data_IF_727268760161
#
_entry.id   IF_727268760161
#
_cell.length_a   1.000
_cell.length_b   1.000
_cell.length_c   1.000
_cell.angle_alpha   90.00
_cell.angle_beta   90.00
_cell.angle_gamma   90.00
#
_symmetry.space_group_name_H-M   'P 1'
#
loop_
_entity.id
_entity.type
_entity.pdbx_description
1 polymer ?
#
# COMPACT_ATOMS: atom_id res chain seq x y z
N UNK A 1 17.24 -42.98 -47.15
CA UNK A 1 16.71 -41.05 -46.65
C UNK A 1 16.60 -41.13 -45.01
N UNK A 2 18.20 -41.51 -44.37
CA UNK A 2 17.69 -41.46 -43.14
C UNK A 2 18.97 -40.47 -42.10
N UNK A 3 19.15 -39.01 -42.69
CA UNK A 3 20.36 -38.25 -42.13
C UNK A 3 19.46 -36.77 -42.47
N UNK A 4 18.50 -36.65 -42.33
CA UNK A 4 18.22 -35.28 -42.89
C UNK A 4 17.33 -34.71 -41.62
N UNK A 5 16.81 -34.88 -40.57
CA UNK A 5 16.23 -34.82 -39.45
C UNK A 5 16.78 -34.83 -38.49
N UNK A 6 18.01 -34.70 -38.26
CA UNK A 6 18.90 -34.50 -36.86
C UNK A 6 19.53 -32.91 -36.58
N UNK A 7 19.12 -31.84 -38.04
CA UNK A 7 19.67 -30.66 -37.85
C UNK A 7 18.94 -29.15 -37.24
N UNK A 8 17.40 -29.33 -37.01
CA UNK A 8 16.86 -28.55 -36.66
C UNK A 8 16.21 -28.01 -35.37
N UNK A 9 16.35 -28.93 -34.72
CA UNK A 9 15.72 -28.44 -33.31
C UNK A 9 17.04 -28.09 -32.50
N UNK A 10 17.75 -27.46 -32.61
CA UNK A 10 19.57 -27.17 -31.97
C UNK A 10 19.11 -25.42 -32.18
N UNK A 11 19.03 -25.29 -32.88
CA UNK A 11 19.11 -23.58 -33.63
C UNK A 11 18.32 -22.93 -33.51
N UNK A 12 17.09 -23.09 -32.51
CA UNK A 12 16.26 -22.30 -31.81
C UNK A 12 16.51 -21.79 -30.62
N UNK A 13 17.65 -22.41 -30.07
CA UNK A 13 17.54 -21.73 -28.08
C UNK A 13 19.16 -20.69 -27.80
N UNK A 14 19.56 -20.87 -29.30
CA UNK A 14 20.84 -19.86 -28.79
C UNK A 14 20.90 -18.18 -29.84
N UNK A 15 19.62 -17.85 -29.68
CA UNK A 15 19.64 -16.35 -29.99
C UNK A 15 19.12 -15.02 -29.04
N UNK A 16 18.81 -15.82 -27.67
CA UNK A 16 18.41 -14.87 -26.73
C UNK A 16 19.26 -14.53 -25.43
N UNK A 17 20.80 -14.48 -25.72
CA UNK A 17 21.54 -14.48 -24.90
C UNK A 17 22.54 -13.38 -24.95
N UNK A 18 22.12 -12.18 -26.22
CA UNK A 18 22.99 -10.90 -25.31
C UNK A 18 21.95 -9.77 -25.34
N UNK A 19 22.24 -9.33 -23.92
CA UNK A 19 21.74 -8.03 -23.29
C UNK A 19 20.75 -7.58 -22.16
N UNK A 20 20.78 -8.77 -21.01
CA UNK A 20 20.97 -8.20 -19.97
C UNK A 20 21.86 -8.68 -19.37
N UNK A 21 23.46 -8.35 -18.53
CA UNK A 21 23.67 -8.66 -17.24
C UNK A 21 23.35 -7.60 -16.31
N UNK A 22 22.54 -7.90 -15.76
CA UNK A 22 22.33 -7.25 -14.57
C UNK A 22 20.83 -7.75 -13.71
N UNK A 23 20.99 -8.73 -12.66
CA UNK A 23 20.17 -9.11 -11.77
C UNK A 23 19.88 -10.53 -11.91
N UNK A 24 20.82 -11.20 -11.58
CA UNK A 24 21.02 -12.50 -11.73
C UNK A 24 21.31 -13.63 -10.07
N UNK A 25 20.18 -13.41 -9.53
CA UNK A 25 20.11 -13.49 -8.18
C UNK A 25 18.24 -14.11 -7.46
N UNK A 26 17.75 -14.16 -8.74
CA UNK A 26 16.39 -14.31 -7.71
C UNK A 26 15.36 -15.11 -8.85
N UNK A 27 16.26 -15.90 -10.05
CA UNK A 27 15.50 -16.75 -11.25
C UNK A 27 16.24 -18.19 -11.13
N UNK A 28 17.40 -18.57 -10.15
CA UNK A 28 17.92 -19.92 -10.54
C UNK A 28 16.96 -20.88 -10.27
N UNK A 29 16.08 -20.80 -8.80
CA UNK A 29 15.01 -21.47 -8.87
C UNK A 29 13.94 -22.27 -9.99
N UNK A 30 13.40 -21.16 -10.92
CA UNK A 30 12.62 -21.19 -11.76
C UNK A 30 13.14 -21.59 -12.70
N UNK A 31 14.35 -21.69 -13.10
CA UNK A 31 14.96 -22.22 -14.26
C UNK A 31 15.26 -23.64 -13.89
N UNK A 32 15.54 -23.70 -12.97
CA UNK A 32 16.08 -25.14 -12.20
C UNK A 32 14.85 -25.94 -12.24
N UNK A 33 13.59 -25.56 -12.08
CA UNK A 33 12.31 -26.22 -12.40
C UNK A 33 12.21 -26.05 -13.60
N UNK A 34 11.92 -25.36 -14.09
CA UNK A 34 11.97 -25.55 -16.07
C UNK A 34 12.35 -26.65 -16.59
N UNK A 35 14.01 -26.67 -16.01
CA UNK A 35 14.99 -27.50 -16.69
C UNK A 35 14.56 -28.90 -16.21
N UNK A 36 14.59 -28.95 -14.70
CA UNK A 36 14.25 -30.23 -14.48
C UNK A 36 12.64 -30.69 -14.87
N UNK A 37 11.72 -29.95 -15.56
CA UNK A 37 10.22 -30.03 -16.13
C UNK A 37 10.78 -30.86 -17.12
N UNK A 38 11.83 -29.70 -18.28
CA UNK A 38 11.98 -30.69 -19.21
C UNK A 38 12.75 -31.77 -19.71
N UNK A 39 13.51 -31.82 -18.55
CA UNK A 39 14.42 -33.74 -18.38
C UNK A 39 13.59 -34.79 -18.12
N UNK A 40 12.31 -34.33 -17.39
CA UNK A 40 11.41 -35.48 -16.66
C UNK A 40 10.37 -35.58 -18.15
N UNK A 41 9.86 -34.30 -18.94
CA UNK A 41 9.09 -34.16 -20.31
C UNK A 41 10.14 -35.53 -21.52
N UNK A 42 11.41 -34.90 -21.41
CA UNK A 42 12.51 -36.00 -22.43
C UNK A 42 12.64 -37.59 -21.84
N UNK A 43 12.14 -37.68 -20.64
CA UNK A 43 12.82 -38.74 -20.18
C UNK A 43 11.09 -40.14 -20.01
N UNK A 44 10.08 -39.21 -19.91
CA UNK A 44 8.73 -39.68 -20.44
C UNK A 44 8.68 -39.76 -21.80
N UNK A 45 8.96 -39.08 -22.65
CA UNK A 45 9.19 -38.86 -23.96
C UNK A 45 9.94 -40.51 -24.42
N UNK A 46 10.74 -40.21 -24.00
CA UNK A 46 11.62 -41.47 -24.52
C UNK A 46 11.32 -42.61 -23.79
N UNK A 47 10.37 -42.64 -23.02
CA UNK A 47 9.69 -44.36 -22.65
C UNK A 47 8.72 -44.56 -23.74
N UNK A 48 7.94 -43.39 -24.11
CA UNK A 48 6.99 -43.65 -24.90
C UNK A 48 6.97 -43.97 -26.08
N UNK A 49 8.42 -43.55 -26.95
CA UNK A 49 8.74 -43.87 -28.16
C UNK A 49 9.51 -45.52 -28.38
N UNK A 50 9.95 -45.71 -27.13
CA UNK A 50 10.47 -47.59 -26.92
C UNK A 50 9.00 -48.20 -27.17
N UNK A 51 8.11 -48.01 -26.06
CA UNK A 51 6.97 -48.72 -26.15
C UNK A 51 6.46 -48.19 -27.43
N UNK A 52 6.08 -47.40 -28.15
CA UNK A 52 6.02 -47.19 -29.69
C UNK A 52 6.45 -48.23 -30.88
N UNK A 53 8.12 -48.31 -30.16
CA UNK A 53 8.88 -49.05 -31.07
C UNK A 53 8.39 -50.71 -30.89
N UNK A 54 8.31 -51.01 -29.50
CA UNK A 54 7.60 -52.21 -29.32
C UNK A 54 6.91 -52.87 -30.07
N UNK A 55 5.60 -51.82 -29.80
CA UNK A 55 4.60 -52.13 -29.95
C UNK A 55 4.61 -52.50 -31.79
N UNK A 56 4.98 -51.91 -32.36
CA UNK A 56 4.99 -52.08 -33.92
C UNK A 56 5.66 -52.58 -33.98
N UNK A 57 7.21 -53.54 -33.63
CA UNK A 57 7.73 -54.75 -33.93
C UNK A 57 6.83 -56.04 -33.60
N UNK A 58 6.39 -55.70 -32.42
CA UNK A 58 5.14 -56.79 -32.15
C UNK A 58 4.08 -56.82 -33.35
N UNK A 59 3.67 -56.30 -33.30
CA UNK A 59 2.13 -56.27 -34.33
C UNK A 59 2.31 -55.94 -35.84
N UNK A 60 3.45 -56.70 -36.12
CA UNK A 60 4.20 -56.88 -37.68
C UNK A 60 2.29 -57.38 -38.68
N UNK A 61 1.59 -58.37 -38.14
CA UNK A 61 0.72 -58.38 -38.77
C UNK A 61 -0.78 -57.25 -38.96
N UNK A 62 -0.80 -56.39 -38.40
CA UNK A 62 -1.65 -54.83 -38.68
C UNK A 62 -0.55 -54.17 -38.75
N UNK A 63 -0.12 -54.13 -39.43
CA UNK A 63 0.38 -52.88 -40.53
C UNK A 63 -0.37 -51.40 -40.87
N UNK A 64 -1.86 -52.04 -41.71
CA UNK A 64 -2.56 -51.30 -41.90
C UNK A 64 -3.66 -50.42 -40.98
N UNK A 65 -3.97 -51.22 -39.56
CA UNK A 65 -4.27 -50.46 -38.51
C UNK A 65 -3.24 -49.60 -37.56
N UNK A 66 -1.67 -49.92 -37.53
CA UNK A 66 -0.88 -48.76 -37.09
C UNK A 66 -0.49 -47.49 -38.26
N UNK A 67 -0.71 -47.93 -39.40
CA UNK A 67 -0.83 -46.65 -40.32
C UNK A 67 -1.89 -45.85 -40.03
N UNK A 68 -2.92 -46.48 -40.16
CA UNK A 68 -4.23 -45.59 -39.94
C UNK A 68 -4.24 -44.82 -38.25
N UNK A 69 -3.67 -45.67 -37.23
CA UNK A 69 -3.13 -45.09 -35.91
C UNK A 69 -2.16 -43.88 -35.83
N UNK A 70 -1.16 -44.10 -36.58
CA UNK A 70 -0.13 -43.50 -36.81
C UNK A 70 -0.50 -41.93 -37.55
N UNK A 71 -1.39 -42.21 -38.42
CA UNK A 71 -2.09 -40.76 -39.36
C UNK A 71 -2.95 -40.29 -38.32
N UNK A 72 -3.29 -40.53 -37.63
CA UNK A 72 -4.98 -40.30 -36.75
C UNK A 72 -3.63 -39.60 -35.61
N UNK A 73 -3.12 -40.04 -35.13
CA UNK A 73 -1.80 -39.36 -34.13
C UNK A 73 -1.33 -38.16 -34.32
N UNK A 74 -0.42 -38.37 -35.45
CA UNK A 74 -0.53 -37.18 -36.24
C UNK A 74 -1.18 -35.77 -36.79
N UNK A 75 -2.40 -36.39 -36.72
CA UNK A 75 -3.43 -35.70 -37.20
C UNK A 75 -3.54 -34.69 -35.93
N UNK A 76 -4.08 -35.20 -34.80
CA UNK A 76 -4.32 -34.77 -33.54
C UNK A 76 -2.99 -33.96 -32.79
N UNK A 77 -1.88 -34.06 -32.64
CA UNK A 77 -0.89 -33.49 -32.68
C UNK A 77 -0.38 -32.57 -33.34
N UNK A 78 -1.14 -32.19 -34.40
CA UNK A 78 -0.94 -31.22 -35.53
C UNK A 78 -2.17 -30.12 -35.09
N UNK A 79 -3.21 -30.54 -35.13
CA UNK A 79 -4.78 -29.46 -34.10
C UNK A 79 -4.12 -29.02 -33.01
N UNK A 80 -3.55 -30.07 -32.27
CA UNK A 80 -3.30 -29.80 -30.52
C UNK A 80 -1.95 -28.44 -31.02
N UNK A 81 -0.51 -28.75 -31.61
CA UNK A 81 0.38 -27.75 -32.30
C UNK A 81 -0.68 -26.21 -33.04
N UNK A 82 -1.89 -26.39 -33.58
CA UNK A 82 -2.34 -25.01 -34.00
C UNK A 82 -2.91 -24.74 -33.37
N UNK A 83 -3.90 -25.31 -31.92
CA UNK A 83 -4.40 -24.94 -30.92
C UNK A 83 -3.34 -24.15 -30.20
N UNK A 84 -2.44 -24.60 -29.67
CA UNK A 84 -1.40 -24.13 -29.03
C UNK A 84 -0.54 -22.55 -29.49
N UNK A 85 -0.50 -22.85 -30.29
CA UNK A 85 0.06 -21.46 -30.94
C UNK A 85 -0.91 -20.96 -31.55
N UNK A 86 -2.63 -20.85 -31.43
CA UNK A 86 -3.44 -19.87 -31.33
C UNK A 86 -3.58 -19.36 -29.90
N UNK A 87 -3.52 -20.18 -28.86
CA UNK A 87 -3.54 -19.69 -27.57
C UNK A 87 -2.08 -18.77 -27.00
N UNK A 88 -1.29 -19.37 -27.55
CA UNK A 88 -0.11 -18.52 -27.25
C UNK A 88 -0.34 -16.99 -27.36
N UNK A 89 -0.73 -16.80 -29.00
CA UNK A 89 -0.67 -15.45 -30.02
C UNK A 89 -1.90 -14.91 -28.97
N UNK A 90 -2.30 -15.25 -28.54
CA UNK A 90 -3.89 -14.88 -27.59
C UNK A 90 -3.39 -14.37 -26.29
N UNK A 91 -2.58 -14.90 -25.38
CA UNK A 91 -2.06 -14.75 -24.43
C UNK A 91 -0.98 -13.62 -24.31
N UNK A 92 -0.30 -13.70 -25.73
CA UNK A 92 0.92 -12.34 -25.61
C UNK A 92 0.12 -11.28 -25.72
N UNK A 93 -1.59 -11.38 -26.70
CA UNK A 93 -1.85 -9.80 -26.95
C UNK A 93 -2.42 -9.46 -25.81
N UNK A 94 -2.48 -10.53 -25.02
CA UNK A 94 -3.71 -10.30 -23.70
C UNK A 94 -2.44 -9.46 -22.60
N UNK A 95 -1.19 -9.73 -22.61
CA UNK A 95 -0.16 -9.93 -21.46
C UNK A 95 0.41 -7.98 -21.98
N UNK A 96 0.27 -8.24 -23.18
CA UNK A 96 0.55 -6.88 -23.61
C UNK A 96 -0.27 -5.91 -23.22
N UNK A 97 -1.68 -6.27 -23.21
CA UNK A 97 -2.73 -5.30 -23.63
C UNK A 97 -3.06 -4.93 -21.72
N UNK A 98 -2.87 -6.31 -21.21
CA UNK A 98 -2.80 -6.12 -19.29
C UNK A 98 -1.74 -5.19 -18.96
N UNK A 99 -0.51 -5.00 -19.65
CA UNK A 99 1.23 -5.02 -19.22
C UNK A 99 0.20 -2.95 -19.42
N UNK A 100 0.13 -2.48 -20.46
CA UNK A 100 -0.65 -1.22 -20.92
C UNK A 100 -1.51 -1.02 -19.84
N UNK A 101 -2.12 -1.53 -19.34
CA UNK A 101 -3.48 -1.34 -18.46
C UNK A 101 -2.66 -0.91 -17.08
N UNK A 102 -1.48 -2.13 -16.66
CA UNK A 102 -0.87 -1.64 -15.50
C UNK A 102 -0.18 -0.18 -15.44
N UNK A 103 0.64 -0.21 -16.52
CA UNK A 103 1.37 1.41 -16.89
C UNK A 103 0.55 2.48 -16.43
N UNK A 104 -0.45 2.28 -17.29
CA UNK A 104 -1.73 3.74 -17.10
C UNK A 104 -2.22 3.91 -15.85
N UNK A 105 -2.40 2.35 -14.95
CA UNK A 105 -2.92 2.29 -13.87
C UNK A 105 -1.75 3.25 -12.46
N UNK A 106 -0.58 2.91 -12.92
CA UNK A 106 0.50 2.60 -11.98
C UNK A 106 0.59 4.43 -12.13
N UNK A 107 1.16 5.27 -13.57
CA UNK A 107 0.70 6.58 -13.71
C UNK A 107 0.10 7.01 -12.83
N UNK A 108 -1.60 6.40 -12.86
CA UNK A 108 -2.63 7.65 -12.40
C UNK A 108 -2.37 7.17 -10.68
N UNK A 109 -1.86 5.99 -10.17
CA UNK A 109 -2.08 6.23 -8.40
C UNK A 109 -0.37 6.80 -8.16
N UNK A 110 0.86 7.25 -8.66
CA UNK A 110 1.84 7.89 -8.63
C UNK A 110 0.92 9.29 -8.59
N UNK A 111 0.60 10.07 -8.90
CA UNK A 111 0.05 11.25 -9.00
C UNK A 111 -0.62 11.69 -8.00
N UNK A 112 -1.96 10.48 -7.76
CA UNK A 112 -2.55 10.42 -6.45
C UNK A 112 -1.94 10.21 -5.11
N UNK A 113 -0.92 9.24 -5.37
CA UNK A 113 0.44 9.21 -3.97
C UNK A 113 1.15 10.72 -3.36
N UNK A 114 1.33 11.46 -4.62
CA UNK A 114 2.03 12.61 -4.42
C UNK A 114 1.05 13.67 -3.55
N UNK A 115 -0.12 13.75 -4.14
CA UNK A 115 -1.28 14.40 -3.74
C UNK A 115 -1.60 14.05 -2.10
N UNK A 116 -1.75 12.88 -2.01
CA UNK A 116 -1.99 12.05 -0.55
C UNK A 116 -0.27 12.85 0.46
N UNK A 117 1.00 12.15 -0.21
CA UNK A 117 1.69 12.86 0.67
C UNK A 117 1.67 14.04 0.77
N UNK A 118 1.30 15.30 -0.07
CA UNK A 118 0.98 16.60 -0.02
C UNK A 118 0.73 16.97 0.83
N UNK A 119 -0.92 16.68 1.03
CA UNK A 119 -2.26 16.84 1.76
C UNK A 119 -1.57 16.45 3.60
N UNK A 120 -1.04 15.01 3.41
CA UNK A 120 -0.51 14.72 5.44
C UNK A 120 0.65 15.66 5.42
N UNK A 121 1.32 16.06 4.63
CA UNK A 121 2.58 16.91 5.14
C UNK A 121 1.87 18.28 5.74
N UNK A 122 0.89 19.02 4.85
CA UNK A 122 0.04 19.80 5.25
C UNK A 122 -0.84 20.35 6.37
N UNK A 123 -1.09 18.46 6.88
CA UNK A 123 -2.13 18.98 7.74
C UNK A 123 -1.20 18.71 9.25
N UNK A 124 -0.05 18.07 9.10
CA UNK A 124 0.91 18.06 10.16
C UNK A 124 0.62 19.10 10.84
N UNK A 125 1.21 20.32 10.26
CA UNK A 125 1.68 21.99 10.94
C UNK A 125 0.13 22.08 11.60
N UNK A 126 -0.53 22.07 10.99
CA UNK A 126 -2.37 22.61 11.30
C UNK A 126 -2.72 21.49 12.68
N UNK A 127 -2.35 20.43 12.45
CA UNK A 127 -2.57 19.58 13.92
C UNK A 127 -2.29 19.90 14.97
N UNK A 128 -0.62 19.95 14.76
CA UNK A 128 0.38 20.01 15.68
C UNK A 128 -0.18 21.30 16.08
N UNK A 129 -0.19 22.21 15.70
CA UNK A 129 -0.65 23.79 15.86
C UNK A 129 -1.54 23.38 16.76
N UNK A 130 -3.16 22.72 16.54
CA UNK A 130 -4.10 22.99 17.43
C UNK A 130 -4.33 22.48 18.22
N UNK A 131 -5.17 23.44 19.63
CA UNK A 131 -5.32 22.87 20.72
C UNK A 131 -5.92 21.87 20.91
N UNK A 132 -6.83 20.92 20.50
CA UNK A 132 -6.83 19.46 19.93
C UNK A 132 -5.67 18.45 20.65
N UNK A 133 -4.48 19.25 20.01
CA UNK A 133 -3.59 18.23 20.16
C UNK A 133 -2.74 18.23 22.00
N UNK A 134 -3.22 19.56 22.87
CA UNK A 134 -2.84 19.81 23.64
C UNK A 134 -3.78 18.71 24.48
N UNK A 135 -4.71 18.30 23.91
CA UNK A 135 -6.02 17.25 24.88
C UNK A 135 -5.72 16.06 24.74
N UNK A 136 -5.18 15.74 23.05
CA UNK A 136 -5.24 14.60 21.90
C UNK A 136 -3.40 14.64 21.79
N UNK A 137 -2.49 14.15 22.40
CA UNK A 137 -1.55 14.13 21.77
C UNK A 137 -0.85 12.96 20.55
N UNK A 138 -0.23 12.78 19.91
CA UNK A 138 0.46 12.50 19.32
C UNK A 138 -0.67 11.89 17.59
N UNK A 139 -1.53 13.09 17.83
CA UNK A 139 -2.30 12.77 16.26
C UNK A 139 -1.23 12.65 15.24
N UNK A 140 -0.30 13.56 15.37
CA UNK A 140 0.05 13.95 13.77
C UNK A 140 1.50 12.97 13.34
N UNK A 141 1.18 11.53 13.83
CA UNK A 141 2.60 10.22 13.74
C UNK A 141 2.19 10.21 12.32
N UNK A 142 0.69 9.23 12.39
CA UNK A 142 0.57 8.74 11.23
C UNK A 142 0.89 9.91 9.91
N UNK A 143 0.34 10.56 10.25
CA UNK A 143 0.37 11.52 9.38
C UNK A 143 1.86 11.91 8.61
N UNK A 144 2.78 12.14 9.52
CA UNK A 144 4.61 11.66 9.58
C UNK A 144 5.01 10.63 8.86
N UNK A 145 4.36 9.45 9.28
CA UNK A 145 4.36 7.79 8.50
C UNK A 145 3.73 8.45 7.19
N UNK A 146 2.99 8.75 6.77
CA UNK A 146 2.40 8.99 5.61
C UNK A 146 3.06 9.67 4.40
N UNK A 147 3.46 11.08 5.04
CA UNK A 147 3.82 11.88 4.52
C UNK A 147 5.46 11.27 3.93
N UNK A 148 6.02 10.36 4.83
CA UNK A 148 7.33 9.96 4.27
C UNK A 148 7.62 8.99 3.73
N UNK A 149 6.33 8.19 3.61
CA UNK A 149 5.61 6.66 2.86
C UNK A 149 7.05 6.74 1.18
N UNK A 150 7.11 6.01 0.59
CA UNK A 150 8.18 5.60 -0.42
C UNK A 150 7.30 4.99 -1.34
N UNK A 151 6.03 4.10 -0.52
CA UNK A 151 5.14 3.26 -1.12
C UNK A 151 4.13 4.02 -1.72
N UNK A 152 2.71 3.38 -2.45
CA UNK A 152 1.81 3.93 -2.74
C UNK A 152 0.75 3.71 -1.44
N UNK A 153 0.20 4.48 -0.92
CA UNK A 153 -0.40 4.00 0.73
C UNK A 153 -1.75 2.81 0.25
N UNK A 154 -1.95 2.76 1.48
CA UNK A 154 -2.95 1.59 1.95
C UNK A 154 -4.15 2.21 1.93
N UNK A 155 -5.58 1.91 1.90
CA UNK A 155 -6.34 2.11 2.11
C UNK A 155 -6.78 2.53 3.48
N UNK A 156 -6.18 1.70 4.09
CA UNK A 156 -6.43 1.83 5.80
C UNK A 156 -5.26 3.55 6.41
N UNK A 157 -4.38 3.38 5.64
CA UNK A 157 -3.69 4.45 5.99
C UNK A 157 -4.56 6.05 5.05
N UNK A 158 -5.09 5.75 4.07
CA UNK A 158 -5.80 6.63 3.60
C UNK A 158 -6.92 7.42 4.58
N UNK A 159 -7.88 5.86 4.89
CA UNK A 159 -9.00 6.35 5.77
C UNK A 159 -8.88 6.73 6.97
N UNK A 160 -6.88 6.47 7.59
CA UNK A 160 -6.25 7.26 8.91
C UNK A 160 -6.22 9.11 8.68
N UNK A 161 -6.22 9.13 7.39
CA UNK A 161 -5.52 10.40 7.06
C UNK A 161 -6.66 11.19 7.40
N UNK A 162 -8.12 10.34 7.04
CA UNK A 162 -9.29 10.91 6.41
C UNK A 162 -9.47 11.59 8.09
N UNK A 163 -9.84 10.65 9.22
CA UNK A 163 -10.20 10.67 10.16
C UNK A 163 -9.73 11.20 11.22
N UNK A 164 -8.16 11.74 11.26
CA UNK A 164 -7.22 12.45 11.07
C UNK A 164 -7.78 13.93 11.37
N UNK A 165 -7.93 14.30 9.72
CA UNK A 165 -8.42 16.03 8.96
C UNK A 165 -10.09 15.78 10.03
N UNK A 166 -10.98 14.84 9.74
CA UNK A 166 -12.34 14.69 10.67
C UNK A 166 -12.57 15.04 12.22
N UNK A 167 -11.13 14.07 12.46
CA UNK A 167 -11.54 14.39 13.85
C UNK A 167 -10.98 16.23 14.22
N UNK A 168 -10.04 16.57 13.79
CA UNK A 168 -9.76 18.21 14.06
C UNK A 168 -10.67 18.71 13.28
N UNK A 169 -11.49 18.66 12.59
CA UNK A 169 -12.56 19.31 12.27
C UNK A 169 -13.76 19.35 13.52
N UNK A 170 -14.28 18.00 14.17
CA UNK A 170 -15.11 17.96 15.07
C UNK A 170 -14.43 17.71 16.23
N UNK A 171 -13.22 17.88 17.09
CA UNK A 171 -12.63 18.30 18.45
C UNK A 171 -12.21 19.91 18.06
N UNK A 172 -12.06 20.45 17.48
CA UNK A 172 -11.89 21.97 17.33
C UNK A 172 -13.44 22.47 17.47
N UNK A 173 -14.23 22.20 17.30
CA UNK A 173 -15.46 22.79 17.37
C UNK A 173 -15.91 22.50 18.74
N UNK A 174 -15.66 21.87 19.57
CA UNK A 174 -16.13 21.50 21.06
C UNK A 174 -15.74 22.13 21.78
N UNK A 175 -16.70 21.89 23.41
CA UNK A 175 -15.73 22.63 24.52
C UNK A 175 -15.58 21.32 25.16
N UNK A 176 -14.37 21.32 25.52
CA UNK A 176 -13.79 19.64 26.44
C UNK A 176 -13.09 19.90 27.16
N UNK A 177 -13.13 19.63 28.45
CA UNK A 177 -12.43 19.48 30.09
C UNK A 177 -11.79 18.16 30.21
N UNK A 178 -10.28 18.59 30.61
CA UNK A 178 -9.63 17.16 30.76
C UNK A 178 -8.78 17.40 31.69
N UNK A 179 -7.95 16.56 32.48
CA UNK A 179 -6.83 17.19 33.41
C UNK A 179 -5.69 16.73 32.55
N UNK A 180 -4.67 17.39 32.66
CA UNK A 180 -2.98 17.50 32.06
C UNK A 180 -1.91 18.47 32.99
N UNK A 181 -0.67 18.08 32.58
CA UNK A 181 0.12 18.58 33.42
C UNK A 181 0.25 20.20 32.49
N UNK A 182 0.71 21.14 33.80
CA UNK A 182 0.58 22.30 33.33
C UNK A 182 1.81 22.86 34.17
N UNK A 183 2.97 23.37 32.69
CA UNK A 183 4.31 23.90 33.22
C UNK A 183 4.28 24.85 34.06
N UNK A 184 4.22 25.69 35.33
CA UNK A 184 4.46 26.90 35.43
C UNK A 184 5.71 27.44 35.10
N UNK A 185 5.14 29.21 35.39
CA UNK A 185 6.44 30.23 34.81
C UNK A 185 7.69 29.71 35.58
N UNK A 186 7.93 28.89 36.51
CA UNK A 186 8.98 28.98 37.71
C UNK A 186 9.54 27.53 37.63
N UNK A 187 9.38 26.99 36.41
CA UNK A 187 9.71 25.53 36.14
C UNK A 187 8.81 24.49 36.64
N UNK A 188 7.86 24.72 37.58
CA UNK A 188 7.26 23.82 38.42
C UNK A 188 6.42 23.08 37.48
N UNK A 189 5.82 21.77 37.44
CA UNK A 189 4.83 20.96 36.94
C UNK A 189 3.94 20.71 38.08
N UNK A 190 2.22 20.58 37.31
CA UNK A 190 0.85 20.24 38.45
C UNK A 190 -0.02 19.68 37.61
N UNK A 191 -0.27 18.55 37.91
CA UNK A 191 -1.65 18.31 37.07
C UNK A 191 -2.85 19.27 37.51
N UNK A 192 -3.89 19.75 36.35
CA UNK A 192 -4.32 20.72 36.40
C UNK A 192 -6.16 20.17 35.48
N UNK A 193 -6.93 20.84 36.42
CA UNK A 193 -7.77 20.73 35.08
C UNK A 193 -8.36 21.81 34.35
N UNK A 194 -8.15 21.51 32.82
CA UNK A 194 -7.85 22.34 31.73
C UNK A 194 -9.01 22.49 30.98
N UNK A 195 -9.94 23.07 30.73
CA UNK A 195 -11.26 23.58 30.04
C UNK A 195 -10.70 24.17 28.26
N UNK A 196 -10.62 23.56 27.44
CA UNK A 196 -10.45 23.55 25.95
C UNK A 196 -11.69 24.36 25.57
N UNK A 197 -11.68 25.12 24.90
CA UNK A 197 -13.04 25.92 23.73
C UNK A 197 -12.53 26.23 22.26
N UNK A 198 -12.63 24.84 22.08
CA UNK A 198 -12.52 24.83 20.34
C UNK A 198 -11.33 24.96 20.16
N UNK A 199 -10.91 25.11 18.87
CA UNK A 199 -9.60 25.68 18.92
C UNK A 199 -8.59 27.20 19.23
N UNK A 200 -9.44 27.90 20.17
CA UNK A 200 -9.19 29.23 20.21
C UNK A 200 -9.07 29.65 21.49
N UNK A 201 -9.03 28.78 22.87
CA UNK A 201 -8.52 29.20 24.04
C UNK A 201 -8.41 27.98 25.09
N UNK A 202 -7.21 28.03 25.56
CA UNK A 202 -7.40 26.82 27.00
C UNK A 202 -7.41 27.49 28.54
N UNK A 203 -8.28 27.19 29.25
CA UNK A 203 -8.45 27.91 30.18
C UNK A 203 -8.34 26.75 31.53
N UNK A 204 -7.63 27.51 32.73
CA UNK A 204 -8.34 27.07 33.84
C UNK A 204 -8.53 28.01 34.79
N UNK A 205 -9.06 27.35 36.24
CA UNK A 205 -9.42 28.53 37.44
C UNK A 205 -8.54 29.74 37.47
N UNK A 206 -7.33 29.25 37.06
CA UNK A 206 -6.44 30.14 37.52
C UNK A 206 -6.14 31.46 36.57
N UNK A 207 -6.81 31.02 35.15
CA UNK A 207 -6.28 32.17 33.99
C UNK A 207 -6.44 30.82 32.55
N UNK A 208 -5.89 31.82 31.52
CA UNK A 208 -5.68 31.22 30.38
C UNK A 208 -4.77 31.17 30.31
N UNK A 209 -4.18 30.09 29.77
CA UNK A 209 -3.07 29.12 28.97
C UNK A 209 -2.67 29.36 27.80
N UNK A 210 -1.42 28.79 27.15
CA UNK A 210 -0.80 28.93 25.86
C UNK A 210 -0.32 27.27 25.46
N UNK A 211 -0.66 26.78 24.64
CA UNK A 211 0.17 25.27 24.13
C UNK A 211 1.41 25.85 23.52
N UNK A 212 2.25 25.09 23.59
CA UNK A 212 3.42 24.86 22.71
C UNK A 212 3.45 24.20 21.91
N UNK A 213 3.64 23.73 20.91
CA UNK A 213 3.82 22.97 19.97
C UNK A 213 5.01 22.22 19.59
N UNK A 214 5.92 23.10 19.79
CA UNK A 214 7.59 22.31 20.14
C UNK A 214 7.82 21.70 21.24
N UNK A 215 7.47 22.07 22.32
CA UNK A 215 7.69 21.56 23.53
C UNK A 215 6.30 19.99 24.03
N UNK A 216 5.46 20.62 23.45
CA UNK A 216 4.46 20.37 23.56
C UNK A 216 3.52 20.11 24.81
N UNK A 217 3.87 21.45 25.62
CA UNK A 217 3.87 21.98 26.56
C UNK A 217 2.81 23.11 27.14
N UNK A 218 1.89 22.69 28.15
CA UNK A 218 0.71 23.78 28.20
C UNK A 218 1.33 24.31 30.02
N UNK A 219 0.69 26.06 29.73
CA UNK A 219 1.73 27.17 30.15
C UNK A 219 0.60 28.23 30.28
N UNK A 220 0.73 28.50 31.90
CA UNK A 220 0.01 29.71 31.99
C UNK A 220 0.67 30.82 30.99
N UNK A 221 -0.28 32.33 30.52
CA UNK A 221 0.49 33.06 29.54
C UNK A 221 1.13 33.94 30.65
N UNK A 222 2.18 34.68 30.29
CA UNK A 222 3.16 35.13 30.87
C UNK A 222 2.49 36.92 31.55
N UNK A 223 1.66 37.35 30.91
CA UNK A 223 0.61 38.07 31.69
C UNK A 223 -0.83 38.11 31.16
N UNK A 224 -1.68 37.83 31.78
CA UNK A 224 -3.09 37.14 32.46
C UNK A 224 -3.73 38.42 31.93
N UNK A 225 -5.24 38.23 31.12
CA UNK A 225 -5.88 39.07 30.82
C UNK A 225 -6.49 40.17 31.53
N UNK A 226 -7.27 40.89 32.12
CA UNK A 226 -7.89 41.94 32.73
C UNK A 226 -8.98 41.40 33.73
N UNK A 227 -8.44 41.48 34.82
CA UNK A 227 -9.91 40.77 35.63
C UNK A 227 -11.33 40.67 34.94
N UNK A 228 -12.15 41.54 34.18
CA UNK A 228 -13.49 41.20 33.85
C UNK A 228 -13.10 40.52 32.57
N UNK A 229 -12.21 40.10 31.95
CA UNK A 229 -12.18 38.90 30.89
C UNK A 229 -11.90 37.77 31.70
N UNK A 230 -11.22 37.67 32.49
CA UNK A 230 -11.28 36.12 33.78
C UNK A 230 -12.22 35.97 34.40
N UNK A 231 -13.25 37.18 34.85
CA UNK A 231 -14.58 36.11 35.10
C UNK A 231 -15.88 35.45 34.62
N UNK A 232 -15.27 35.78 33.06
CA UNK A 232 -16.02 34.88 32.00
C UNK A 232 -15.54 33.48 32.18
N UNK A 233 -14.44 33.06 32.56
CA UNK A 233 -13.91 31.44 33.07
C UNK A 233 -14.69 31.12 34.33
N UNK A 234 -15.30 31.96 35.46
CA UNK A 234 -16.02 31.24 36.60
C UNK A 234 -16.96 31.11 36.27
N UNK A 235 -17.95 31.64 35.09
CA UNK A 235 -19.37 31.58 34.73
C UNK A 235 -19.41 30.14 33.33
N UNK A 236 -18.17 29.47 32.87
CA UNK A 236 -17.76 28.63 32.07
C UNK A 236 -17.79 27.32 32.84
N UNK A 237 -17.55 27.11 34.35
CA UNK A 237 -17.27 25.92 34.87
C UNK A 237 -19.01 25.87 35.82
N UNK A 238 -19.05 26.96 35.99
CA UNK A 238 -20.76 27.25 36.48
C UNK A 238 -21.91 26.70 35.31
N UNK A 239 -21.05 26.47 33.80
CA UNK A 239 -22.49 26.19 32.63
C UNK A 239 -23.00 24.25 32.85
N UNK A 240 -24.04 24.64 32.47
CA UNK A 240 -24.72 23.08 32.78
C UNK A 240 -24.90 23.57 30.80
N UNK A 241 -25.69 21.73 30.29
CA UNK A 241 -26.81 21.52 29.08
C UNK A 241 -27.23 22.78 28.88
N UNK A 242 -27.65 23.27 29.85
CA UNK A 242 -29.19 24.25 29.87
C UNK A 242 -28.66 26.17 29.97
N UNK A 243 -27.63 26.09 30.17
CA UNK A 243 -27.16 27.46 30.47
C UNK A 243 -26.14 28.05 30.13
N UNK A 244 -25.88 29.03 29.11
CA UNK A 244 -24.81 29.80 28.49
C UNK A 244 -23.92 30.78 28.88
N UNK A 245 -22.64 30.55 29.12
CA UNK A 245 -21.44 31.08 29.32
C UNK A 245 -21.04 32.05 28.31
N UNK A 246 -20.26 33.69 28.45
CA UNK A 246 -19.99 33.89 27.55
C UNK A 246 -17.87 33.96 27.66
N UNK A 247 -17.41 33.23 26.96
CA UNK A 247 -15.90 33.63 27.01
C UNK A 247 -15.31 34.79 25.87
N UNK A 248 -14.28 35.18 26.33
CA UNK A 248 -13.47 35.96 25.48
C UNK A 248 -12.59 35.11 24.70
N UNK A 249 -12.24 35.25 23.88
CA UNK A 249 -11.75 34.19 22.34
C UNK A 249 -10.66 35.57 21.66
N UNK A 250 -9.34 34.95 22.11
CA UNK A 250 -8.14 35.85 21.63
C UNK A 250 -8.05 35.72 20.28
#
# INVERSE_FOLDING_TARGET
>A
MKKLFKGFAVAAVLSVSAGTALNAHANTDALDKILEQVKQERISEGKLNKQREQEFLSARADKQALLNKAKSDLAAEKARGDRLAKEYAQNENTLAEKEQALLNAQGTLGEMFGVVRRAAADAIGSIEASLVSAEKPGRAEVLRSLAAAKELPTVRELEELWISLQTEMTESAKVSTFETEVAGLDGSSSVKKVTRIGNFNLVTDDGYLIYSPETKAIQPLGKQPDSYILAGISDLEGTSADNYAGVYID
#
